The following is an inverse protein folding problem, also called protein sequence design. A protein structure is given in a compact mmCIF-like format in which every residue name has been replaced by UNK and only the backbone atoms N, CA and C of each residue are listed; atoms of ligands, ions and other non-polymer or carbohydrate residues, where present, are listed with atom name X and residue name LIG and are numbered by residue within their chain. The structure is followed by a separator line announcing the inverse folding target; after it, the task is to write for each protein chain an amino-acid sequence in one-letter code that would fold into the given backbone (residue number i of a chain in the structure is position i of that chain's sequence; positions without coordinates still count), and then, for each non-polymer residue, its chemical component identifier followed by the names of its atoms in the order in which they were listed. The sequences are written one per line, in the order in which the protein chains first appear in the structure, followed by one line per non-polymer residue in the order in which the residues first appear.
data_IF_955485067234
#
_entry.id   IF_955485067234
#
_cell.length_a   1.000
_cell.length_b   1.000
_cell.length_c   1.000
_cell.angle_alpha   90.00
_cell.angle_beta   90.00
_cell.angle_gamma   90.00
#
_symmetry.space_group_name_H-M   'P 1'
#
loop_
_entity.id
_entity.type
_entity.pdbx_description
1 polymer ?
#
# COMPACT_ATOMS: atom_id res chain seq x y z
N UNK A 1 28.09 28.83 28.11
CA UNK A 1 26.89 27.77 28.00
C UNK A 1 26.43 27.13 26.80
N UNK A 2 27.12 25.77 26.25
CA UNK A 2 27.01 26.03 24.97
C UNK A 2 25.10 25.58 24.46
N UNK A 3 24.59 25.75 24.03
CA UNK A 3 23.28 24.69 23.56
C UNK A 3 23.83 23.30 23.57
N UNK A 4 22.77 22.32 24.36
CA UNK A 4 22.58 21.31 23.99
C UNK A 4 22.00 20.89 23.18
N UNK A 5 22.79 20.03 21.70
CA UNK A 5 22.27 19.96 20.59
C UNK A 5 21.68 18.44 20.55
N UNK A 6 20.62 17.92 20.30
CA UNK A 6 20.03 16.94 20.42
C UNK A 6 20.45 16.20 19.39
N UNK A 7 21.55 15.09 19.39
CA UNK A 7 22.42 14.33 18.78
C UNK A 7 21.64 13.77 17.21
N UNK A 8 22.12 13.56 16.62
CA UNK A 8 21.38 13.23 15.10
C UNK A 8 20.51 12.33 15.26
N UNK A 9 19.02 12.97 14.64
CA UNK A 9 17.85 12.32 14.90
C UNK A 9 18.04 10.65 14.05
N UNK A 10 17.38 9.74 14.87
CA UNK A 10 17.59 8.16 14.25
C UNK A 10 16.95 8.16 12.44
N UNK A 11 17.95 8.04 11.92
CA UNK A 11 17.98 7.69 10.55
C UNK A 11 16.63 7.07 10.20
N UNK A 12 15.48 7.53 9.79
CA UNK A 12 14.14 7.68 9.98
C UNK A 12 13.72 6.36 8.41
N UNK A 13 13.90 5.15 8.93
CA UNK A 13 13.49 4.16 8.38
C UNK A 13 12.18 3.72 7.39
N UNK A 14 11.45 4.72 7.34
CA UNK A 14 10.21 5.17 6.84
C UNK A 14 9.11 4.51 7.77
N UNK A 15 9.42 4.02 8.64
CA UNK A 15 8.19 3.68 9.50
C UNK A 15 7.98 4.81 10.89
N UNK A 16 6.64 4.98 10.71
CA UNK A 16 5.92 5.96 11.89
C UNK A 16 6.48 5.44 13.46
N UNK A 17 6.92 6.24 14.15
CA UNK A 17 6.98 6.07 15.64
C UNK A 17 6.19 5.67 16.08
N UNK A 18 5.96 4.57 17.02
CA UNK A 18 4.84 3.71 17.46
C UNK A 18 4.09 4.86 18.57
N UNK A 19 4.83 6.13 18.87
CA UNK A 19 3.98 6.86 19.40
C UNK A 19 2.94 8.11 18.67
N UNK A 20 3.34 7.82 17.45
CA UNK A 20 2.53 8.50 15.91
C UNK A 20 1.68 7.67 15.64
N UNK A 21 1.96 6.50 15.55
CA UNK A 21 1.17 5.44 15.04
C UNK A 21 -0.27 4.97 15.25
N UNK A 22 -1.53 5.29 14.78
CA UNK A 22 -2.76 5.11 14.93
C UNK A 22 -2.60 3.84 15.58
N UNK A 23 -4.20 3.98 16.30
CA UNK A 23 -4.73 2.69 16.95
C UNK A 23 -5.00 1.99 15.95
N UNK A 24 -4.18 0.27 16.39
CA UNK A 24 -3.84 -0.76 15.49
C UNK A 24 -5.23 -1.12 14.57
N UNK A 25 -6.60 -0.82 15.64
CA UNK A 25 -7.99 -0.71 15.15
C UNK A 25 -8.87 0.11 14.82
N UNK A 26 -7.91 1.39 14.20
CA UNK A 26 -8.52 2.84 13.60
C UNK A 26 -8.30 2.40 12.35
N UNK A 27 -8.80 1.42 11.34
CA UNK A 27 -8.65 1.39 10.22
C UNK A 27 -8.80 2.77 8.85
N UNK A 28 -9.58 3.45 9.60
CA UNK A 28 -10.14 4.60 8.87
C UNK A 28 -9.56 6.00 8.92
N UNK A 29 -8.48 5.99 10.00
CA UNK A 29 -7.39 6.77 10.51
C UNK A 29 -6.34 6.23 9.40
N UNK A 30 -5.77 4.58 9.35
CA UNK A 30 -4.89 4.40 8.27
C UNK A 30 -5.33 4.73 6.51
N UNK A 31 -6.64 4.32 6.60
CA UNK A 31 -6.96 4.74 4.83
C UNK A 31 -7.29 6.35 5.02
N UNK A 32 -7.25 7.00 5.41
CA UNK A 32 -6.88 8.27 5.80
C UNK A 32 -5.41 8.72 5.46
N UNK A 33 -4.37 8.54 5.68
CA UNK A 33 -3.29 8.14 5.46
C UNK A 33 -2.89 7.69 4.01
N UNK A 34 -3.57 6.43 3.50
CA UNK A 34 -3.44 6.37 2.51
C UNK A 34 -3.97 6.95 1.54
N UNK A 35 -4.93 7.72 1.89
CA UNK A 35 -5.59 8.51 1.28
C UNK A 35 -4.53 9.97 0.73
N UNK A 36 -4.06 10.38 2.01
CA UNK A 36 -2.91 11.04 2.00
C UNK A 36 -1.79 11.26 0.89
N UNK A 37 -1.20 9.52 0.98
CA UNK A 37 -0.31 9.56 0.21
C UNK A 37 -1.12 9.22 -1.50
N UNK A 38 -2.34 9.14 -1.83
CA UNK A 38 -2.28 9.03 -3.03
C UNK A 38 -2.53 10.73 -3.91
N UNK A 39 -2.48 11.42 -3.09
CA UNK A 39 -2.61 13.16 -3.16
C UNK A 39 -1.18 13.31 -3.51
N UNK A 40 -0.20 12.85 -3.53
CA UNK A 40 1.43 12.95 -3.92
C UNK A 40 1.50 12.48 -5.22
N UNK A 41 0.75 11.50 -5.52
CA UNK A 41 0.69 11.01 -7.13
C UNK A 41 0.04 11.84 -8.18
N UNK A 42 1.25 12.47 -9.04
CA UNK A 42 0.55 13.62 -10.14
C UNK A 42 -0.56 12.93 -10.85
N UNK A 43 -1.46 14.11 -11.19
CA UNK A 43 -2.35 14.29 -11.83
C UNK A 43 -2.53 13.72 -13.43
N UNK A 44 -2.65 12.46 -14.01
CA UNK A 44 -2.51 12.38 -15.13
C UNK A 44 -3.67 11.82 -15.72
N UNK A 45 -4.22 11.69 -16.66
CA UNK A 45 -5.76 11.05 -17.98
C UNK A 45 -5.38 9.49 -17.78
N UNK A 46 -4.34 8.93 -17.80
CA UNK A 46 -4.25 7.36 -17.79
C UNK A 46 -3.97 6.43 -16.41
N UNK A 47 -4.02 7.49 -15.29
CA UNK A 47 -3.55 6.82 -14.17
C UNK A 47 -4.59 7.05 -13.27
N UNK A 48 -5.16 6.17 -12.10
CA UNK A 48 -5.74 6.62 -11.40
C UNK A 48 -4.65 7.16 -9.98
N UNK A 49 -4.83 7.64 -9.15
CA UNK A 49 -3.96 8.30 -8.02
C UNK A 49 -4.42 7.37 -6.88
N UNK A 50 -3.60 6.36 -6.49
CA UNK A 50 -3.97 5.39 -5.67
C UNK A 50 -2.96 5.69 -4.61
N UNK A 51 -3.05 5.33 -2.93
CA UNK A 51 -2.35 5.50 -2.05
C UNK A 51 -2.09 4.08 -1.19
N UNK A 52 -1.16 3.61 -0.57
CA UNK A 52 -1.09 2.47 0.13
C UNK A 52 0.01 2.22 1.04
N UNK A 53 -0.57 1.90 2.07
CA UNK A 53 0.37 1.76 3.87
C UNK A 53 0.66 0.14 3.78
N UNK A 54 1.62 -0.91 3.88
CA UNK A 54 2.21 -1.65 5.03
C UNK A 54 2.54 -1.34 6.56
N UNK A 55 1.86 -1.93 6.94
CA UNK A 55 1.48 -1.68 8.67
C UNK A 55 1.62 -3.15 9.08
N UNK A 56 2.05 -3.04 10.55
CA UNK A 56 2.35 -4.48 11.40
C UNK A 56 1.11 -4.29 12.30
N UNK A 57 0.42 -5.07 12.01
CA UNK A 57 -1.09 -5.06 12.74
C UNK A 57 -0.87 -5.21 14.22
N UNK A 58 0.03 -5.62 15.06
CA UNK A 58 0.13 -6.21 16.23
C UNK A 58 0.69 -5.33 16.54
N UNK A 59 1.31 -4.21 15.89
CA UNK A 59 1.88 -2.57 16.61
C UNK A 59 1.41 -1.71 15.80
N UNK A 60 0.86 -1.82 15.53
CA UNK A 60 -0.08 -0.62 14.60
C UNK A 60 1.37 0.80 13.98
N UNK A 61 2.57 -0.33 13.88
CA UNK A 61 3.39 0.20 13.06
C UNK A 61 3.61 0.64 11.29
N UNK A 62 3.48 1.70 10.86
CA UNK A 62 3.80 1.88 9.50
C UNK A 62 4.99 1.69 9.24
N UNK A 63 4.94 0.33 8.27
CA UNK A 63 6.61 0.03 7.57
C UNK A 63 6.58 0.51 6.34
N UNK A 64 6.08 0.86 5.43
CA UNK A 64 6.11 1.64 4.06
C UNK A 64 4.83 2.59 3.73
N UNK A 65 4.81 3.41 3.12
CA UNK A 65 4.12 4.22 2.27
C UNK A 65 4.46 3.88 1.16
N UNK A 66 3.25 4.05 -0.06
CA UNK A 66 3.46 4.00 -1.25
C UNK A 66 2.04 4.92 -2.31
N UNK A 67 2.68 5.39 -2.98
CA UNK A 67 1.64 5.46 -4.17
C UNK A 67 2.12 5.54 -5.84
N UNK A 68 1.05 5.94 -6.70
CA UNK A 68 0.97 5.29 -7.95
C UNK A 68 1.96 6.04 -8.83
N UNK A 69 3.16 5.75 -9.53
CA UNK A 69 4.06 6.63 -9.85
C UNK A 69 5.38 7.00 -9.16
N UNK A 70 5.39 6.62 -8.08
CA UNK A 70 6.35 7.17 -6.88
C UNK A 70 7.81 6.53 -7.11
N UNK A 71 7.68 5.23 -7.24
CA UNK A 71 9.26 4.38 -7.47
C UNK A 71 9.40 4.66 -9.24
N UNK A 72 10.33 4.36 -9.90
CA UNK A 72 10.61 4.30 -11.54
C UNK A 72 10.08 3.37 -11.86
N UNK A 73 9.31 4.38 -13.01
CA UNK A 73 8.62 3.30 -14.04
C UNK A 73 7.11 3.17 -13.86
N UNK A 74 6.56 2.72 -14.29
CA UNK A 74 4.54 2.65 -14.33
C UNK A 74 4.37 1.52 -12.54
N UNK A 75 4.76 2.48 -11.86
CA UNK A 75 4.55 1.42 -10.52
C UNK A 75 3.44 2.00 -10.07
N UNK A 76 2.96 1.14 -9.15
CA UNK A 76 1.18 0.86 -8.52
C UNK A 76 1.91 1.63 -6.58
N UNK A 77 0.98 1.95 -6.41
CA UNK A 77 0.98 1.94 -4.37
C UNK A 77 1.37 0.85 -3.98
N UNK A 78 1.03 0.08 -3.86
CA UNK A 78 0.92 -1.45 -3.52
C UNK A 78 2.41 -1.96 -3.76
N UNK A 79 3.30 -1.82 -4.68
CA UNK A 79 4.40 -2.42 -5.53
C UNK A 79 5.70 -1.25 -5.08
N UNK A 80 4.60 0.10 -4.61
CA UNK A 80 5.62 1.34 -4.10
C UNK A 80 6.33 0.56 -3.10
N UNK A 81 5.16 0.26 -1.67
CA UNK A 81 5.77 -0.18 -0.70
C UNK A 81 6.24 -1.14 -0.39
N UNK A 82 6.03 -2.67 -1.12
CA UNK A 82 6.86 -3.66 -1.12
C UNK A 82 8.25 -3.25 -1.37
N UNK A 83 8.64 -2.88 -2.95
CA UNK A 83 9.82 -2.36 -3.04
C UNK A 83 10.55 -1.17 -2.30
N UNK A 84 10.03 -0.58 -1.64
CA UNK A 84 10.68 0.47 -0.48
C UNK A 84 11.41 -0.34 0.64
N UNK A 85 10.23 -0.92 1.05
CA UNK A 85 10.97 -1.73 2.52
C UNK A 85 11.87 -2.73 1.83
N UNK A 86 11.70 -3.99 0.72
CA UNK A 86 12.86 -4.70 0.85
C UNK A 86 13.84 -3.94 0.41
N UNK A 87 13.79 -2.79 -0.29
CA UNK A 87 15.47 -1.73 -0.55
C UNK A 87 15.74 -1.58 0.75
N UNK A 88 15.14 -0.95 1.76
CA UNK A 88 15.23 -0.97 2.97
C UNK A 88 16.37 -1.75 4.09
N UNK A 89 15.92 -3.49 3.70
CA UNK A 89 16.53 -4.74 3.90
C UNK A 89 17.31 -4.90 3.43
N UNK A 90 17.66 -4.90 2.41
CA UNK A 90 19.12 -5.14 1.45
C UNK A 90 18.27 -6.85 0.69
N UNK A 91 17.11 -6.80 0.17
CA UNK A 91 16.41 -7.43 -0.17
C UNK A 91 15.54 -7.21 -1.74
N UNK A 92 16.12 -8.13 -2.81
CA UNK A 92 14.94 -8.10 -4.03
C UNK A 92 13.38 -8.06 -3.46
N UNK A 93 12.11 -7.11 -3.76
CA UNK A 93 11.24 -7.37 -4.21
C UNK A 93 10.54 -8.81 -4.18
N UNK A 94 10.84 -9.57 -4.26
CA UNK A 94 10.39 -10.99 -4.73
C UNK A 94 10.48 -11.65 -2.82
N UNK A 95 11.19 -10.79 -2.40
CA UNK A 95 11.90 -11.72 -0.85
C UNK A 95 11.52 -11.03 0.10
N UNK A 96 11.01 -9.67 -0.52
CA UNK A 96 10.46 -8.39 0.73
C UNK A 96 9.84 -9.44 1.64
N UNK A 97 9.19 -10.39 1.60
CA UNK A 97 7.88 -11.45 3.04
C UNK A 97 9.07 -11.98 3.83
N UNK A 98 10.47 -11.97 3.70
CA UNK A 98 11.40 -12.46 4.89
C UNK A 98 12.25 -11.39 5.31
N UNK A 99 11.46 -10.50 5.50
CA UNK A 99 11.49 -8.96 6.06
C UNK A 99 10.14 -8.88 6.86
N UNK A 100 9.47 -8.67 6.50
CA UNK A 100 7.94 -8.36 7.01
C UNK A 100 7.19 -9.52 7.83
N UNK A 101 6.78 -8.24 9.09
CA UNK A 101 6.14 -8.99 10.09
C UNK A 101 5.46 -10.14 10.07
N UNK A 102 4.97 -10.90 10.66
CA UNK A 102 4.19 -12.26 10.85
C UNK A 102 2.94 -11.52 10.13
N UNK A 103 2.06 -10.84 10.94
CA UNK A 103 1.43 -10.14 10.78
C UNK A 103 0.83 -8.85 10.06
N UNK A 104 1.30 -8.37 9.08
CA UNK A 104 1.74 -7.58 8.08
C UNK A 104 0.12 -7.48 7.31
N UNK A 105 -0.34 -6.22 7.27
CA UNK A 105 -1.47 -6.16 6.74
C UNK A 105 -0.93 -4.49 5.43
N UNK A 106 -2.02 -4.63 4.66
CA UNK A 106 -2.03 -3.66 3.73
C UNK A 106 -3.33 -3.18 3.44
N UNK A 107 -3.06 -1.18 3.79
CA UNK A 107 -4.18 -0.39 3.17
C UNK A 107 -3.72 0.27 1.81
N UNK A 108 -4.78 0.05 1.19
CA UNK A 108 -4.88 0.29 -0.79
C UNK A 108 -6.21 1.33 -0.61
N UNK A 109 -6.02 2.26 -1.20
CA UNK A 109 -7.38 3.76 -1.48
C UNK A 109 -8.21 2.67 -2.46
N UNK A 110 -7.31 1.97 -2.91
CA UNK A 110 -8.43 1.52 -4.18
C UNK A 110 -7.99 -0.16 -4.32
N UNK A 111 -8.86 -0.90 -4.87
CA UNK A 111 -8.55 -2.78 -4.74
C UNK A 111 -7.12 -2.96 -5.75
N UNK A 112 -6.43 -3.73 -5.22
CA UNK A 112 -5.04 -4.60 -5.95
C UNK A 112 -5.43 -4.33 -7.21
N UNK A 113 -5.19 -4.31 -8.25
CA UNK A 113 -5.10 -4.73 -9.74
C UNK A 113 -5.21 -6.08 -9.82
N UNK A 114 -5.56 -7.10 -10.54
CA UNK A 114 -5.30 -8.53 -10.86
C UNK A 114 -4.96 -8.63 -12.95
N UNK A 115 -4.88 -7.65 -13.65
CA UNK A 115 -3.90 -7.38 -14.84
C UNK A 115 -3.43 -6.01 -14.92
N UNK A 116 -2.80 -6.04 -15.73
CA UNK A 116 -1.48 -5.05 -16.25
C UNK A 116 -1.41 -5.17 -17.40
N UNK A 117 -2.22 -3.71 -18.25
CA UNK A 117 -1.71 -4.15 -19.86
C UNK A 117 -0.77 -3.84 -20.25
N UNK A 118 0.32 -3.59 -19.24
CA UNK A 118 1.31 -2.83 -19.30
C UNK A 118 2.62 -4.53 -19.68
N UNK A 119 1.93 -5.80 -19.38
CA UNK A 119 2.43 -7.13 -19.11
C UNK A 119 3.39 -6.84 -18.12
N UNK A 120 3.48 -5.69 -16.89
CA UNK A 120 3.97 -6.52 -15.73
C UNK A 120 3.26 -6.85 -14.54
N UNK A 121 3.86 -7.67 -13.67
CA UNK A 121 3.45 -8.27 -12.79
C UNK A 121 2.17 -7.46 -11.63
N UNK A 122 0.81 -7.91 -11.70
CA UNK A 122 -0.13 -7.62 -10.86
C UNK A 122 -0.17 -7.15 -9.78
N UNK A 123 -0.39 -6.42 -8.78
CA UNK A 123 -0.35 -6.03 -7.75
C UNK A 123 -0.59 -7.38 -6.53
N UNK A 124 -2.10 -7.68 -6.78
CA UNK A 124 -2.21 -9.21 -6.52
C UNK A 124 -1.57 -10.02 -6.10
N UNK A 125 -0.55 -10.39 -7.59
CA UNK A 125 0.46 -11.71 -7.65
C UNK A 125 1.16 -11.08 -6.48
N UNK A 126 1.66 -9.73 -6.61
CA UNK A 126 2.81 -9.01 -5.90
C UNK A 126 2.85 -9.55 -4.09
N UNK A 127 1.51 -9.28 -3.75
CA UNK A 127 0.71 -9.37 -2.78
C UNK A 127 0.84 -10.99 -2.07
N UNK A 128 0.21 -11.57 -3.16
CA UNK A 128 0.26 -13.49 -3.09
C UNK A 128 1.35 -14.40 -2.62
N UNK A 129 2.50 -13.85 -3.31
CA UNK A 129 4.26 -14.20 -3.72
C UNK A 129 4.63 -13.76 -1.87
N UNK A 130 4.27 -12.61 -1.23
CA UNK A 130 4.74 -12.35 0.32
C UNK A 130 5.25 -13.39 1.11
N UNK A 131 5.78 -14.57 1.20
CA UNK A 131 6.05 -15.27 2.04
C UNK A 131 7.43 -14.98 3.19
N UNK A 132 7.69 -15.95 4.53
CA UNK A 132 8.63 -15.65 4.66
C UNK A 132 9.75 -17.01 4.89
N UNK A 133 10.59 -17.06 5.19
CA UNK A 133 11.76 -17.90 4.96
C UNK A 133 11.21 -19.35 4.62
N UNK A 134 10.12 -19.68 5.55
CA UNK A 134 9.40 -21.12 6.17
C UNK A 134 8.08 -21.36 5.27
N UNK A 135 7.94 -20.35 4.53
CA UNK A 135 6.75 -20.25 3.17
C UNK A 135 5.76 -19.95 3.98
N UNK A 136 5.47 -19.10 5.25
CA UNK A 136 4.67 -18.70 5.81
C UNK A 136 3.75 -17.46 5.31
N UNK A 137 2.66 -17.00 5.14
CA UNK A 137 2.30 -16.01 4.42
C UNK A 137 2.25 -15.06 5.32
N UNK A 138 2.91 -13.75 4.46
CA UNK A 138 3.18 -12.98 5.90
C UNK A 138 2.09 -11.33 5.56
N UNK A 139 1.63 -11.19 4.43
CA UNK A 139 0.43 -10.14 4.33
C UNK A 139 -0.63 -11.11 4.89
N UNK A 140 -1.67 -10.95 5.73
CA UNK A 140 -2.84 -11.62 5.79
C UNK A 140 -3.78 -10.99 5.63
N UNK A 141 -4.08 -9.71 5.50
CA UNK A 141 -5.17 -8.57 5.02
C UNK A 141 -4.93 -7.72 4.35
N UNK A 142 -5.98 -7.67 3.28
CA UNK A 142 -5.73 -6.12 2.52
C UNK A 142 -7.38 -5.33 3.29
N UNK A 143 -6.58 -3.91 3.39
CA UNK A 143 -8.05 -3.10 3.68
C UNK A 143 -8.18 -2.62 2.80
N UNK A 144 -9.24 -2.64 1.56
CA UNK A 144 -9.73 -1.71 0.93
C UNK A 144 -10.71 0.12 0.95
N UNK A 145 -10.24 0.79 0.31
CA UNK A 145 -10.96 2.24 0.15
C UNK A 145 -12.09 1.80 -0.90
N UNK A 146 -11.62 1.78 -2.42
CA UNK A 146 -13.05 1.49 -3.09
C UNK A 146 -12.40 0.49 -4.47
N UNK A 147 -13.50 0.05 -4.81
CA UNK A 147 -13.47 -0.98 -5.71
C UNK A 147 -12.15 -0.21 -7.01
N UNK A 148 -11.55 -1.38 -7.77
CA UNK A 148 -11.21 -0.25 -9.42
C UNK A 148 -12.16 -0.50 -9.99
N UNK A 149 -12.61 1.04 -10.88
CA UNK A 149 -12.97 1.27 -11.54
C UNK A 149 -12.93 0.22 -12.59
N UNK A 150 -13.88 0.04 -13.41
CA UNK A 150 -13.93 -1.08 -14.92
C UNK A 150 -13.26 -0.30 -15.92
N UNK A 151 -13.10 0.88 -16.02
CA UNK A 151 -13.07 1.89 -16.90
C UNK A 151 -11.99 1.31 -17.91
N UNK A 152 -10.69 0.76 -17.23
CA UNK A 152 -9.41 0.46 -18.22
C UNK A 152 -9.37 -1.15 -18.57
N UNK A 153 -9.67 -1.55 -17.00
CA UNK A 153 -9.15 -3.15 -17.53
C UNK A 153 -10.34 -4.11 -17.27
N UNK A 154 -11.75 -3.55 -17.31
CA UNK A 154 -13.30 -4.39 -17.07
C UNK A 154 -13.08 -5.15 -15.44
N UNK A 155 -13.93 -5.98 -15.18
CA UNK A 155 -14.55 -5.98 -13.96
C UNK A 155 -13.25 -7.05 -12.90
N UNK A 156 -12.78 -6.20 -12.17
CA UNK A 156 -11.36 -7.06 -11.30
C UNK A 156 -12.03 -7.99 -10.57
N UNK A 157 -10.85 -9.25 -10.20
CA UNK A 157 -11.38 -10.51 -9.68
C UNK A 157 -10.13 -10.42 -8.76
N UNK A 158 -9.12 -9.48 -8.20
CA UNK A 158 -8.24 -9.34 -7.40
C UNK A 158 -8.43 -9.98 -6.36
N UNK A 159 -9.85 -9.60 -5.60
CA UNK A 159 -10.61 -9.84 -4.27
C UNK A 159 -10.57 -11.13 -4.04
N UNK A 160 -11.06 -11.77 -4.73
CA UNK A 160 -11.34 -12.98 -4.97
C UNK A 160 -10.32 -14.25 -5.26
N UNK A 161 -9.31 -13.74 -5.94
CA UNK A 161 -7.87 -14.70 -5.97
C UNK A 161 -7.20 -14.25 -4.75
N UNK A 162 -7.36 -13.39 -4.13
CA UNK A 162 -6.60 -12.99 -2.47
C UNK A 162 -6.72 -13.78 -2.46
N UNK A 163 -8.68 -13.79 -1.80
CA UNK A 163 -9.52 -14.40 -0.67
C UNK A 163 -9.32 -16.46 -0.84
N UNK A 164 -9.08 -16.56 -2.18
CA UNK A 164 -8.35 -17.79 -2.42
C UNK A 164 -7.36 -18.58 -1.72
N UNK A 165 -6.52 -17.41 -1.54
CA UNK A 165 -4.63 -17.79 -0.78
C UNK A 165 -5.27 -17.12 0.07
N UNK A 166 -5.98 -17.34 0.83
CA UNK A 166 -6.14 -17.10 2.30
C UNK A 166 -6.10 -15.79 2.85
N UNK A 167 -5.83 -14.30 1.67
CA UNK A 167 -6.18 -13.14 2.62
C UNK A 167 -6.96 -12.50 2.79
N UNK A 168 -7.59 -12.46 3.86
CA UNK A 168 -8.83 -11.15 4.18
C UNK A 168 -8.91 -10.15 3.53
N UNK A 169 -10.10 -9.95 2.24
CA UNK A 169 -10.33 -8.80 1.70
C UNK A 169 -11.59 -7.89 2.68
N UNK A 170 -10.98 -6.33 3.09
CA UNK A 170 -11.78 -6.02 3.95
C UNK A 170 -12.39 -4.32 3.95
N UNK A 171 -13.46 -3.92 3.24
CA UNK A 171 -13.75 -2.72 2.91
C UNK A 171 -13.40 -1.96 4.37
N UNK A 172 -13.27 -0.66 3.93
CA UNK A 172 -12.73 0.46 4.81
C UNK A 172 -14.17 1.53 4.59
N UNK A 173 -15.49 1.36 4.79
CA UNK A 173 -16.38 2.39 4.57
C UNK A 173 -16.20 3.59 5.34
N UNK A 174 -16.92 5.06 4.63
CA UNK A 174 -17.13 6.26 4.89
C UNK A 174 -16.34 7.05 4.37
N UNK A 175 -14.94 6.31 3.40
CA UNK A 175 -14.31 7.37 2.36
C UNK A 175 -14.51 7.42 0.95
N UNK A 176 -15.40 6.43 0.62
CA UNK A 176 -15.44 5.83 -1.13
C UNK A 176 -15.33 7.37 -2.16
N UNK A 177 -16.14 8.38 -1.66
CA UNK A 177 -16.24 9.32 -2.30
C UNK A 177 -14.94 10.94 -2.53
N UNK A 178 -14.30 10.63 -1.25
CA UNK A 178 -13.00 11.17 -1.13
C UNK A 178 -12.13 10.53 -2.21
N UNK A 179 -12.10 8.85 -1.47
CA UNK A 179 -11.31 8.51 -2.53
C UNK A 179 -11.15 8.26 -4.00
N UNK A 180 -12.24 8.66 -4.28
CA UNK A 180 -12.93 8.66 -6.12
C UNK A 180 -12.24 10.19 -6.34
N UNK A 181 -12.73 10.73 -6.23
CA UNK A 181 -12.49 12.30 -6.30
C UNK A 181 -10.77 12.55 -6.18
N UNK A 182 -10.27 11.99 -5.64
CA UNK A 182 -8.67 11.85 -5.89
C UNK A 182 -8.03 11.02 -6.72
N UNK A 183 -8.63 9.82 -6.48
CA UNK A 183 -8.30 8.57 -7.87
C UNK A 183 -8.28 9.18 -9.13
N UNK A 184 -9.70 9.58 -9.47
CA UNK A 184 -9.52 9.81 -10.80
C UNK A 184 -9.54 11.92 -11.32
N UNK A 185 -8.84 12.47 -10.39
CA UNK A 185 -7.95 14.20 -10.46
C UNK A 185 -7.04 13.38 -11.85
N UNK A 186 -7.33 14.44 -12.87
CA UNK A 186 -6.59 14.45 -14.13
C UNK A 186 -7.32 13.71 -15.52
N UNK A 187 -8.06 13.03 -14.74
CA UNK A 187 -9.27 12.25 -15.99
C UNK A 187 -10.56 13.49 -16.49
N UNK A 188 -10.42 13.23 -17.82
CA UNK A 188 -11.15 14.56 -18.50
C UNK A 188 -12.55 13.94 -17.83
N UNK A 189 -13.15 15.14 -17.52
CA UNK A 189 -14.75 14.81 -17.34
C UNK A 189 -15.17 14.29 -18.40
N UNK A 190 -16.23 13.10 -18.63
CA UNK A 190 -17.19 13.04 -19.56
C UNK A 190 -18.56 13.39 -19.19
#
# INVERSE_FOLDING_TARGET
MSPNWPGPLPMYDGAVPPAEAPDPNNHQQYMLLALDQAQECPEKPSNFRVGALLVDQDTGVILSRGYTLECEGNTHAEQCCLLKYAKEHDLPEERVGEALPPNTVIYTTMEPCNLRLSGHLPCVDRIIRTTSLNGDRTIKKVYLGVKEPEKFVGANTGRKKLEEYGIECIHVPGLEERILRVATAGHEQQ
#
